data_IF_375950672690
#
_entry.id   IF_375950672690
#
_cell.length_a   1.000
_cell.length_b   1.000
_cell.length_c   1.000
_cell.angle_alpha   90.00
_cell.angle_beta   90.00
_cell.angle_gamma   90.00
#
_symmetry.space_group_name_H-M   'P 1'
#
loop_
_entity.id
_entity.type
_entity.pdbx_description
1 polymer ?
#
# COMPACT_ATOMS: atom_id res chain seq x y z
N UNK A 1 -3.64 -13.08 17.55
CA UNK A 1 -4.13 -11.95 16.44
C UNK A 1 -4.90 -12.62 14.96
N UNK A 2 -5.87 -12.46 14.48
CA UNK A 2 -6.52 -12.86 13.40
C UNK A 2 -5.97 -11.93 12.11
N UNK A 3 -5.84 -12.87 10.97
CA UNK A 3 -5.74 -12.61 9.90
C UNK A 3 -6.17 -10.95 9.57
N UNK A 4 -5.61 -10.04 9.12
CA UNK A 4 -6.12 -8.75 8.27
C UNK A 4 -5.85 -8.67 7.45
N UNK A 5 -7.44 -8.48 6.79
CA UNK A 5 -7.14 -7.82 5.08
C UNK A 5 -6.23 -6.41 4.84
N UNK A 6 -5.49 -6.05 4.09
CA UNK A 6 -5.00 -5.29 3.05
C UNK A 6 -5.22 -4.81 1.98
N UNK A 7 -5.06 -4.15 1.52
CA UNK A 7 -4.50 -3.98 0.05
C UNK A 7 -3.51 -3.59 0.29
N UNK A 8 -2.40 -4.19 -1.04
CA UNK A 8 -0.73 -4.12 -1.47
C UNK A 8 -0.22 -2.27 -1.04
N UNK A 9 0.27 -2.73 -0.10
CA UNK A 9 0.83 -1.18 0.54
C UNK A 9 2.52 -1.24 0.74
N UNK A 10 3.12 -0.55 0.86
CA UNK A 10 4.38 -0.67 1.82
C UNK A 10 4.95 0.93 1.91
N UNK A 11 5.81 0.92 2.26
CA UNK A 11 6.79 2.49 2.34
C UNK A 11 7.72 2.50 1.30
N UNK A 12 7.64 3.59 0.80
CA UNK A 12 8.55 4.40 -0.20
C UNK A 12 10.29 4.26 0.09
N UNK A 13 10.55 3.81 -0.42
CA UNK A 13 12.14 3.46 -0.72
C UNK A 13 13.08 4.55 -0.87
N UNK A 14 13.98 4.65 -0.45
CA UNK A 14 14.77 5.63 -1.39
C UNK A 14 15.51 5.41 -2.80
N UNK A 15 15.90 6.28 -3.49
CA UNK A 15 16.21 5.97 -4.85
C UNK A 15 14.72 5.58 -5.51
N UNK A 16 13.45 6.00 -5.18
CA UNK A 16 12.53 5.65 -5.99
C UNK A 16 11.52 6.47 -5.92
N UNK A 17 10.64 6.27 -7.51
CA UNK A 17 9.45 7.61 -7.16
C UNK A 17 8.35 6.64 -6.58
N UNK A 18 6.94 7.57 -6.12
CA UNK A 18 5.97 6.87 -5.72
C UNK A 18 5.28 5.70 -6.30
N UNK A 19 5.29 6.63 -8.01
CA UNK A 19 4.90 4.98 -8.77
C UNK A 19 5.57 3.73 -8.79
N UNK A 20 6.93 3.66 -8.60
CA UNK A 20 7.66 2.66 -8.73
C UNK A 20 7.70 2.01 -7.52
N UNK A 21 7.67 2.91 -5.90
CA UNK A 21 7.28 2.04 -4.93
C UNK A 21 6.32 1.47 -5.08
N UNK A 22 4.68 2.06 -5.41
CA UNK A 22 3.63 1.27 -5.80
C UNK A 22 3.64 0.07 -6.43
N UNK A 23 4.42 0.37 -7.70
CA UNK A 23 5.00 -1.45 -8.82
C UNK A 23 5.19 -2.13 -7.64
N UNK A 24 6.29 -1.99 -7.01
CA UNK A 24 7.22 -2.98 -6.14
C UNK A 24 6.49 -3.31 -5.63
N UNK A 25 5.87 -2.94 -4.69
CA UNK A 25 4.88 -3.26 -3.31
C UNK A 25 4.14 -4.62 -3.87
N UNK A 26 3.44 -3.83 -4.77
CA UNK A 26 2.43 -5.01 -5.61
C UNK A 26 2.76 -6.14 -5.75
N UNK A 27 4.34 -6.18 -6.58
CA UNK A 27 4.89 -7.31 -6.98
C UNK A 27 5.04 -8.26 -5.67
N UNK A 28 5.92 -7.25 -4.65
CA UNK A 28 6.75 -7.95 -3.24
C UNK A 28 5.36 -8.72 -2.84
N UNK A 29 3.85 -8.17 -2.54
CA UNK A 29 3.02 -8.52 -1.95
C UNK A 29 2.40 -9.28 -2.65
N UNK A 30 2.20 -9.89 -3.78
CA UNK A 30 1.05 -10.48 -4.01
C UNK A 30 1.56 -11.04 -5.82
N UNK A 31 2.58 -11.42 -6.23
CA UNK A 31 3.46 -11.76 -7.13
C UNK A 31 3.38 -11.78 -8.47
N UNK A 32 2.21 -10.54 -8.64
CA UNK A 32 2.11 -9.62 -9.51
C UNK A 32 2.85 -8.57 -10.31
N UNK A 33 3.01 -8.22 -11.56
CA UNK A 33 3.49 -7.23 -11.79
C UNK A 33 2.21 -6.13 -12.02
N UNK A 34 2.35 -5.03 -11.95
CA UNK A 34 1.53 -4.36 -11.76
C UNK A 34 1.84 -2.93 -12.49
N UNK A 35 1.14 -2.13 -13.38
CA UNK A 35 1.38 -0.80 -13.95
C UNK A 35 0.57 0.35 -13.63
N UNK A 36 1.02 1.36 -12.75
CA UNK A 36 0.08 2.48 -12.29
C UNK A 36 -0.45 3.24 -13.37
N UNK A 37 -1.90 3.84 -13.63
CA UNK A 37 -2.41 4.11 -14.45
C UNK A 37 -3.03 5.75 -14.12
N UNK A 38 -3.28 5.67 -12.95
CA UNK A 38 -3.68 7.17 -12.58
C UNK A 38 -3.72 6.95 -10.52
N UNK A 39 -3.42 8.23 -10.26
CA UNK A 39 -3.61 8.27 -8.76
C UNK A 39 -5.30 8.50 -8.44
N UNK A 40 -5.84 7.72 -7.50
CA UNK A 40 -7.21 7.39 -6.41
C UNK A 40 -7.10 9.04 -5.75
N UNK A 41 -6.45 8.94 -4.59
CA UNK A 41 -6.44 10.12 -3.64
C UNK A 41 -5.20 9.85 -3.13
N UNK A 42 -4.74 10.75 -2.46
CA UNK A 42 -3.74 11.13 -1.08
C UNK A 42 -4.56 11.07 0.22
N UNK A 43 -3.94 10.46 1.10
CA UNK A 43 -5.04 9.72 2.44
C UNK A 43 -4.29 10.46 3.59
N UNK A 44 -4.02 10.65 4.35
CA UNK A 44 -3.45 11.23 5.77
C UNK A 44 -4.57 10.25 6.97
N UNK A 45 -3.46 9.00 7.69
CA UNK A 45 -4.02 8.68 8.68
C UNK A 45 -2.97 8.21 9.60
N UNK A 46 -3.62 8.32 11.13
CA UNK A 46 -2.76 8.02 12.55
C UNK A 46 -2.94 6.69 13.27
N UNK A 47 -2.33 5.72 13.16
CA UNK A 47 -2.37 4.76 14.37
C UNK A 47 -1.32 5.36 15.77
N UNK A 48 -2.07 4.82 17.03
CA UNK A 48 -1.58 5.06 17.88
C UNK A 48 -1.54 3.44 18.58
N UNK A 49 -0.88 3.44 19.30
CA UNK A 49 -0.86 2.24 20.70
C UNK A 49 0.03 2.26 21.40
N UNK A 50 -0.95 2.61 22.90
CA UNK A 50 0.22 2.90 23.58
C UNK A 50 0.81 1.99 24.57
N UNK A 51 2.28 2.40 25.01
CA UNK A 51 3.30 1.04 25.75
C UNK A 51 2.57 0.12 26.43
N UNK A 52 3.02 -0.44 26.00
CA UNK A 52 2.94 -2.05 26.68
C UNK A 52 4.07 -2.19 28.05
N UNK A 53 4.28 -2.27 29.20
CA UNK A 53 5.18 -2.71 29.87
C UNK A 53 5.50 -3.89 30.48
N UNK A 54 4.13 -4.49 30.62
CA UNK A 54 4.41 -6.08 30.68
C UNK A 54 4.92 -7.00 29.64
N UNK A 55 5.24 -6.41 28.31
CA UNK A 55 5.78 -7.25 27.23
C UNK A 55 6.86 -6.32 26.45
N UNK A 56 7.21 -5.22 27.34
CA UNK A 56 8.08 -4.22 26.72
C UNK A 56 7.74 -3.43 25.20
N UNK A 57 6.49 -3.52 24.89
CA UNK A 57 6.34 -2.99 23.99
C UNK A 57 5.92 -1.61 24.20
N UNK A 58 7.28 -0.72 23.00
CA UNK A 58 6.89 1.02 22.77
C UNK A 58 6.19 1.59 22.55
N UNK A 59 5.53 2.72 23.06
CA UNK A 59 4.81 3.77 22.68
C UNK A 59 4.79 3.87 20.96
N UNK A 60 3.66 3.74 19.95
CA UNK A 60 3.44 4.04 18.99
C UNK A 60 2.73 4.78 18.80
N UNK A 61 3.00 5.91 17.96
CA UNK A 61 2.64 7.20 17.58
C UNK A 61 2.66 7.53 15.89
N UNK A 62 2.37 6.98 14.79
CA UNK A 62 3.00 7.08 13.59
C UNK A 62 1.36 7.65 12.31
N UNK A 63 2.02 8.73 11.79
CA UNK A 63 1.35 9.36 10.59
C UNK A 63 1.82 8.87 9.60
N UNK A 64 0.82 8.89 9.01
CA UNK A 64 -0.05 7.47 7.24
C UNK A 64 0.27 8.34 6.51
N UNK A 65 0.74 9.22 5.66
CA UNK A 65 0.69 10.03 4.20
C UNK A 65 0.82 9.10 3.38
N UNK A 66 -0.40 8.20 2.60
CA UNK A 66 -0.89 7.39 1.65
C UNK A 66 -1.46 8.22 0.14
N UNK A 67 -0.08 7.34 -0.47
CA UNK A 67 -1.09 8.04 -2.25
C UNK A 67 -1.42 6.40 -2.48
N UNK A 68 -2.68 6.42 -2.96
CA UNK A 68 -3.57 4.70 -3.46
C UNK A 68 -3.57 5.09 -4.77
N UNK A 69 -3.08 4.19 -6.04
CA UNK A 69 -2.90 4.19 -7.22
C UNK A 69 -4.16 2.68 -7.84
N UNK A 70 -4.55 3.39 -9.05
CA UNK A 70 -5.15 2.13 -10.18
C UNK A 70 -4.58 2.23 -10.98
N UNK A 71 -4.40 0.75 -11.67
CA UNK A 71 -3.92 0.59 -12.26
C UNK A 71 -4.17 -0.99 -13.44
N UNK A 72 -3.55 -1.35 -14.14
CA UNK A 72 -3.21 -2.68 -15.02
C UNK A 72 -2.86 -4.05 -13.97
N UNK A 73 -2.78 -5.16 -13.74
CA UNK A 73 -1.87 -6.23 -13.65
C UNK A 73 -1.59 -6.60 -14.65
N UNK A 74 -0.50 -7.19 -14.77
CA UNK A 74 0.63 -7.73 -15.55
C UNK A 74 0.44 -9.65 -15.18
N UNK A 75 1.42 -9.80 -15.63
CA UNK A 75 1.97 -11.58 -15.29
C UNK A 75 1.92 -11.62 -13.89
N UNK A 76 1.49 -12.84 -13.25
CA UNK A 76 2.04 -13.62 -12.01
C UNK A 76 3.04 -14.49 -12.42
N UNK A 77 4.01 -14.52 -11.30
CA UNK A 77 5.05 -15.17 -10.90
C UNK A 77 4.69 -15.68 -9.63
N UNK A 78 4.63 -17.52 -10.26
CA UNK A 78 4.10 -18.52 -9.29
C UNK A 78 4.79 -19.20 -8.57
N UNK A 79 6.57 -18.64 -9.43
CA UNK A 79 7.84 -19.11 -8.33
C UNK A 79 8.62 -18.26 -7.57
N UNK A 80 7.44 -16.56 -7.55
CA UNK A 80 7.92 -15.83 -6.41
C UNK A 80 7.64 -15.68 -5.23
N UNK A 81 8.35 -15.68 -3.62
CA UNK A 81 8.01 -15.71 -2.90
C UNK A 81 7.49 -14.21 -2.44
N UNK A 82 6.14 -13.96 -1.60
CA UNK A 82 5.62 -13.33 -0.91
C UNK A 82 6.22 -12.95 -0.19
N UNK A 83 6.24 -11.56 0.17
CA UNK A 83 6.78 -10.69 1.29
C UNK A 83 6.67 -11.42 2.66
N UNK A 84 7.84 -11.29 3.99
CA UNK A 84 7.47 -11.74 5.05
C UNK A 84 6.34 -10.58 5.58
N UNK A 85 5.36 -11.58 6.63
CA UNK A 85 3.96 -10.92 6.77
C UNK A 85 3.09 -11.20 5.88
N UNK A 86 2.84 -11.58 4.57
CA UNK A 86 1.52 -11.78 3.97
C UNK A 86 1.87 -13.10 3.73
N UNK A 87 0.53 -13.28 4.47
CA UNK A 87 -0.23 -15.41 4.29
C UNK A 87 -0.38 -15.41 2.99
N UNK A 88 -0.91 -14.70 2.05
CA UNK A 88 -1.41 -14.84 0.73
C UNK A 88 -2.31 -13.68 0.23
N UNK A 89 -2.59 -13.74 -0.96
CA UNK A 89 -3.65 -12.37 -1.70
C UNK A 89 -4.29 -13.71 -1.93
N UNK A 90 -5.58 -12.62 -2.14
CA UNK A 90 -7.02 -12.67 -2.04
C UNK A 90 -7.92 -11.93 -2.93
N UNK A 91 -9.09 -12.32 -3.86
CA UNK A 91 -9.45 -11.75 -4.70
C UNK A 91 -10.74 -11.39 -3.97
N UNK A 92 -11.24 -10.10 -4.03
CA UNK A 92 -12.19 -10.08 -3.41
C UNK A 92 -13.57 -9.31 -3.93
N UNK A 93 -14.79 -9.25 -4.41
CA UNK A 93 -15.86 -8.30 -4.83
C UNK A 93 -15.40 -7.24 -4.20
N UNK A 94 -16.10 -5.86 -4.54
CA UNK A 94 -16.36 -4.68 -4.01
C UNK A 94 -17.44 -5.40 -2.76
N UNK A 95 -18.50 -5.84 -2.87
CA UNK A 95 -19.15 -6.44 -2.21
C UNK A 95 -18.16 -6.98 -0.59
N UNK A 96 -17.95 -8.12 -0.68
CA UNK A 96 -16.80 -8.96 -0.07
C UNK A 96 -16.00 -7.75 1.06
N UNK A 97 -15.50 -6.91 0.12
CA UNK A 97 -14.71 -6.04 1.05
C UNK A 97 -15.38 -4.64 1.87
N UNK A 98 -16.56 -4.96 1.21
CA UNK A 98 -17.93 -4.02 2.48
C UNK A 98 -17.87 -4.70 3.81
N UNK A 99 -18.52 -5.70 3.08
CA UNK A 99 -18.74 -6.94 4.72
C UNK A 99 -17.97 -7.24 5.18
N UNK A 100 -16.74 -7.39 4.62
CA UNK A 100 -15.32 -7.64 5.26
C UNK A 100 -14.49 -6.51 6.57
N UNK A 101 -15.33 -5.73 6.69
CA UNK A 101 -14.66 -3.95 7.58
C UNK A 101 -13.74 -3.74 8.58
N UNK A 102 -14.70 -5.14 8.93
CA UNK A 102 -13.86 -5.31 11.11
C UNK A 102 -12.63 -5.91 10.22
N UNK A 103 -12.20 -6.64 9.33
CA UNK A 103 -11.15 -7.80 9.57
C UNK A 103 -10.24 -6.59 8.29
N UNK A 104 -10.35 -5.31 8.19
CA UNK A 104 -9.42 -4.03 7.53
C UNK A 104 -8.46 -3.87 8.49
N UNK A 105 -6.97 -3.96 7.94
CA UNK A 105 -6.05 -3.26 9.01
C UNK A 105 -6.09 -1.54 9.22
N UNK A 106 -6.96 -1.20 7.89
CA UNK A 106 -7.39 0.19 8.74
C UNK A 106 -8.39 0.61 7.82
N UNK A 107 -9.48 2.02 8.40
CA UNK A 107 -10.40 2.28 7.36
C UNK A 107 -10.13 2.68 6.27
N UNK A 108 -8.58 3.30 5.68
CA UNK A 108 -8.24 3.42 4.54
C UNK A 108 -8.59 2.30 3.48
N UNK A 109 -8.22 1.15 3.74
CA UNK A 109 -8.82 0.06 2.45
C UNK A 109 -10.14 -0.06 1.73
N UNK A 110 -11.23 0.36 2.69
CA UNK A 110 -12.52 0.65 2.33
C UNK A 110 -12.75 1.59 1.97
N UNK A 111 -12.06 2.73 2.19
CA UNK A 111 -12.34 4.22 1.77
C UNK A 111 -11.38 4.67 0.19
N UNK A 112 -10.60 4.04 0.04
CA UNK A 112 -9.83 3.92 -1.41
C UNK A 112 -10.51 2.96 -2.26
N UNK A 113 -10.77 2.10 -1.96
CA UNK A 113 -11.95 1.53 -3.00
C UNK A 113 -13.43 1.74 -3.83
N UNK A 114 -13.97 2.74 -2.61
CA UNK A 114 -15.10 3.21 -2.47
C UNK A 114 -14.78 4.68 -3.46
N UNK A 115 -13.82 5.66 -2.99
CA UNK A 115 -12.71 6.47 -3.74
C UNK A 115 -12.83 6.14 -5.57
N UNK A 116 -12.35 4.98 -5.57
CA UNK A 116 -11.98 4.18 -6.57
C UNK A 116 -13.16 4.21 -7.80
N UNK A 117 -14.55 3.33 -6.97
CA UNK A 117 -15.33 3.08 -7.37
C UNK A 117 -16.70 4.38 -8.22
N UNK A 118 -16.23 5.23 -7.26
CA UNK A 118 -16.90 6.41 -7.41
C UNK A 118 -16.15 7.45 -9.01
N UNK A 119 -15.50 6.64 -9.78
CA UNK A 119 -15.13 7.23 -10.38
C UNK A 119 -13.48 8.30 -10.21
N UNK A 120 -12.81 8.54 -9.47
CA UNK A 120 -12.03 9.72 -9.13
C UNK A 120 -10.62 8.78 -9.29
N UNK A 121 -9.84 9.58 -10.40
CA UNK A 121 -8.99 9.56 -10.70
C UNK A 121 -8.13 10.68 -11.09
N UNK A 122 -6.89 11.07 -10.82
CA UNK A 122 -6.20 12.08 -11.12
C UNK A 122 -4.96 11.70 -11.79
N UNK A 123 -4.83 12.10 -12.57
CA UNK A 123 -3.09 11.84 -13.78
C UNK A 123 -1.89 11.64 -13.04
N UNK A 124 -1.25 10.92 -13.29
CA UNK A 124 -0.28 10.47 -12.96
C UNK A 124 0.70 11.61 -12.97
N UNK A 125 0.91 12.51 -13.81
CA UNK A 125 1.74 13.78 -14.36
C UNK A 125 1.22 14.96 -12.79
N UNK A 126 0.26 14.44 -11.99
CA UNK A 126 0.46 15.43 -10.96
C UNK A 126 1.47 15.11 -9.97
N UNK A 127 2.13 13.94 -9.92
CA UNK A 127 3.47 13.61 -9.40
C UNK A 127 4.53 14.08 -9.73
N UNK A 128 5.45 14.98 -9.03
CA UNK A 128 6.55 15.58 -9.89
C UNK A 128 7.97 14.54 -9.12
N UNK A 129 8.13 13.80 -9.48
CA UNK A 129 9.88 13.27 -9.37
C UNK A 129 10.88 13.89 -9.40
N UNK A 130 11.45 14.52 -8.80
CA UNK A 130 12.79 15.44 -8.94
C UNK A 130 13.84 14.53 -8.68
N UNK A 131 14.76 14.83 -9.64
CA UNK A 131 16.30 13.73 -10.10
C UNK A 131 16.73 13.46 -8.71
N UNK A 132 16.73 13.98 -8.04
CA UNK A 132 17.36 14.00 -6.63
C UNK A 132 17.07 12.77 -5.48
N UNK A 133 15.44 12.79 -5.60
CA UNK A 133 15.17 11.81 -5.10
C UNK A 133 15.44 10.41 -5.50
N UNK A 134 16.12 9.95 -6.85
CA UNK A 134 16.29 8.76 -7.85
C UNK A 134 17.79 8.33 -7.77
N UNK A 135 18.42 8.70 -6.84
CA UNK A 135 19.48 9.11 -6.58
C UNK A 135 19.72 8.18 -5.52
N UNK A 136 20.76 6.61 -5.92
CA UNK A 136 21.23 5.99 -4.71
C UNK A 136 21.61 6.62 -3.67
N UNK A 137 21.34 6.49 -2.37
CA UNK A 137 22.98 7.01 -1.62
C UNK A 137 24.21 6.36 -1.89
N UNK A 138 24.74 7.63 -2.21
CA UNK A 138 26.46 7.71 -2.00
C UNK A 138 27.14 6.69 -0.92
N UNK A 139 27.73 5.75 -1.82
CA UNK A 139 28.64 5.06 -0.90
C UNK A 139 29.37 5.65 -0.41
N UNK A 140 30.30 5.89 1.16
CA UNK A 140 31.08 6.68 1.73
C UNK A 140 32.48 5.86 1.67
#
# INVERSE_FOLDING_TARGET
>A
EGLRLNNPAGHLEPGESLVQGCEREVLEETAHAFRAQALVGIYLSRFQRPANLQNGTPLQDITYLRFAFCGQLGLFDAQRRLDTGIVRTVWLSADEIRQSATRHRSAMVLRCMEDYLRGQRYPLDVLTTDASALVWPISS
#
